data_IF_997789008604
#
_entry.id   IF_997789008604
#
_cell.length_a   1.000
_cell.length_b   1.000
_cell.length_c   1.000
_cell.angle_alpha   90.00
_cell.angle_beta   90.00
_cell.angle_gamma   90.00
#
_symmetry.space_group_name_H-M   'P 1'
#
loop_
_entity.id
_entity.type
_entity.pdbx_description
1 polymer ?
#
# COMPACT_ATOMS: atom_id res chain seq x y z
N UNK A 1 -42.75 12.91 -27.07
CA UNK A 1 -41.57 13.79 -27.12
C UNK A 1 -40.67 12.19 -27.08
N UNK A 2 -40.71 11.11 -27.58
CA UNK A 2 -40.00 9.91 -27.62
C UNK A 2 -38.56 10.45 -28.32
N UNK A 3 -37.52 10.05 -26.86
CA UNK A 3 -36.15 10.28 -27.39
C UNK A 3 -35.77 8.96 -28.04
N UNK A 4 -35.32 9.13 -28.75
CA UNK A 4 -34.82 8.38 -29.71
C UNK A 4 -33.48 7.69 -29.60
N UNK A 5 -33.18 6.32 -28.62
CA UNK A 5 -32.29 5.43 -28.16
C UNK A 5 -31.06 5.35 -29.20
N UNK A 6 -30.88 5.74 -30.34
CA UNK A 6 -29.97 5.25 -31.33
C UNK A 6 -28.92 6.03 -32.00
N UNK A 7 -28.07 6.59 -30.52
CA UNK A 7 -26.81 6.60 -30.77
C UNK A 7 -25.60 5.18 -29.93
N UNK A 8 -25.30 4.63 -31.01
CA UNK A 8 -24.19 3.49 -31.03
C UNK A 8 -23.24 4.09 -30.67
N UNK A 9 -23.07 4.38 -29.15
CA UNK A 9 -21.85 4.69 -28.73
C UNK A 9 -20.64 3.29 -28.74
N UNK A 10 -19.78 4.00 -29.74
CA UNK A 10 -18.58 3.32 -30.07
C UNK A 10 -17.43 2.79 -28.77
N UNK A 11 -17.13 1.38 -28.78
CA UNK A 11 -16.97 1.01 -27.37
C UNK A 11 -15.97 2.01 -27.23
N UNK A 12 -15.99 2.20 -25.97
CA UNK A 12 -15.08 3.01 -25.47
C UNK A 12 -13.92 2.25 -25.59
N UNK A 13 -12.56 2.81 -26.07
CA UNK A 13 -11.21 2.20 -26.06
C UNK A 13 -10.84 2.11 -24.41
N UNK A 14 -11.37 0.63 -23.74
CA UNK A 14 -10.81 0.56 -21.96
C UNK A 14 -9.23 0.92 -22.31
N UNK A 15 -8.46 1.67 -21.58
CA UNK A 15 -7.38 1.76 -21.70
C UNK A 15 -7.16 0.83 -20.58
N UNK A 16 -6.17 -0.55 -20.60
CA UNK A 16 -5.87 -1.34 -19.61
C UNK A 16 -5.46 -0.42 -18.02
N UNK A 17 -5.59 -0.82 -17.24
CA UNK A 17 -4.51 0.08 -16.06
C UNK A 17 -3.45 0.09 -15.99
N UNK A 18 -2.95 1.35 -15.87
CA UNK A 18 -1.73 1.09 -15.43
C UNK A 18 -1.08 0.43 -14.19
N UNK A 19 0.19 0.42 -14.13
CA UNK A 19 0.80 -0.20 -12.58
C UNK A 19 0.19 0.54 -11.51
N UNK A 20 -0.14 1.80 -11.38
CA UNK A 20 -0.09 2.88 -10.12
C UNK A 20 -1.30 2.49 -9.86
N UNK A 21 -2.74 2.32 -11.01
CA UNK A 21 -3.79 1.86 -10.76
C UNK A 21 -3.92 0.02 -9.65
N UNK A 22 -3.58 -0.46 -10.55
CA UNK A 22 -2.98 -2.03 -10.34
C UNK A 22 -2.70 -2.54 -9.13
N UNK A 23 -1.57 -0.88 -8.86
CA UNK A 23 -1.31 -1.32 -7.18
C UNK A 23 -2.16 -0.99 -6.18
N UNK A 24 -2.63 0.31 -6.41
CA UNK A 24 -3.70 0.78 -4.96
C UNK A 24 -4.59 -0.65 -5.16
N UNK A 25 -5.33 -1.28 -6.66
CA UNK A 25 -6.61 -2.15 -6.83
C UNK A 25 -6.11 -3.23 -5.62
N UNK A 26 -4.44 -3.77 -5.56
CA UNK A 26 -3.63 -4.84 -4.51
C UNK A 26 -4.49 -4.34 -2.86
N UNK A 27 -3.83 -2.95 -2.44
CA UNK A 27 -4.38 -2.49 -1.47
C UNK A 27 -5.42 -2.59 -0.90
N UNK A 28 -6.24 -2.37 -2.35
CA UNK A 28 -7.74 -2.35 -2.01
C UNK A 28 -8.95 -3.46 -1.55
N UNK A 29 -8.00 -4.82 -2.61
CA UNK A 29 -8.47 -6.01 -2.57
C UNK A 29 -8.15 -6.54 -0.60
N UNK A 30 -6.82 -6.03 0.31
CA UNK A 30 -6.74 -6.45 1.16
C UNK A 30 -7.44 -5.85 2.46
N UNK A 31 -7.56 -4.31 1.80
CA UNK A 31 -8.60 -3.86 2.70
C UNK A 31 -9.45 -2.48 1.70
N UNK A 32 -10.80 -2.77 1.65
CA UNK A 32 -11.31 -1.12 0.97
C UNK A 32 -11.32 0.08 1.93
N UNK A 33 -10.85 0.35 2.98
CA UNK A 33 -11.12 1.11 3.82
C UNK A 33 -9.30 1.59 3.74
N UNK A 34 -7.99 0.78 3.40
CA UNK A 34 -6.63 1.34 3.26
C UNK A 34 -6.27 2.21 3.35
N UNK A 35 -5.96 3.31 4.20
CA UNK A 35 -5.50 4.56 3.93
C UNK A 35 -4.21 4.96 2.86
N UNK A 36 -4.13 5.83 2.35
CA UNK A 36 -2.98 6.46 1.95
C UNK A 36 -1.93 6.21 2.76
N UNK A 37 -1.54 6.53 3.66
CA UNK A 37 -0.32 7.16 4.37
C UNK A 37 -0.19 5.64 4.92
N UNK A 38 -0.77 4.43 4.94
CA UNK A 38 -0.35 3.23 5.53
C UNK A 38 -0.29 2.46 3.83
N UNK A 39 -0.51 2.95 2.96
CA UNK A 39 0.10 2.18 1.39
C UNK A 39 1.44 2.99 1.38
N UNK A 40 1.79 4.65 1.79
CA UNK A 40 3.35 5.31 1.37
C UNK A 40 4.19 4.22 2.49
N UNK A 41 3.47 4.31 3.59
CA UNK A 41 4.60 3.63 4.68
C UNK A 41 4.85 1.86 4.32
N UNK A 42 4.39 1.15 3.51
CA UNK A 42 4.85 -0.21 3.07
C UNK A 42 5.50 0.21 2.08
N UNK A 43 5.04 1.14 1.39
CA UNK A 43 6.33 1.32 -0.11
C UNK A 43 7.25 1.49 0.45
N UNK A 44 7.63 3.06 1.64
CA UNK A 44 9.16 3.11 2.16
C UNK A 44 9.42 2.21 3.34
N UNK A 45 9.24 1.30 3.38
CA UNK A 45 9.65 0.04 4.31
C UNK A 45 9.89 -0.96 3.40
N UNK A 46 9.34 -1.12 1.92
CA UNK A 46 10.15 -1.93 0.70
C UNK A 46 11.34 -1.69 0.40
N UNK A 47 11.41 -0.21 0.06
CA UNK A 47 12.59 0.14 0.12
C UNK A 47 13.66 -0.07 0.85
N UNK A 48 13.49 -0.06 1.92
CA UNK A 48 14.45 0.42 3.44
C UNK A 48 13.70 -0.34 4.80
N UNK A 49 14.19 -1.59 4.85
CA UNK A 49 13.77 -2.82 6.08
C UNK A 49 14.74 -1.84 7.69
N UNK A 50 14.09 -1.66 8.58
CA UNK A 50 14.94 -1.74 9.95
C UNK A 50 14.37 -0.35 10.46
N UNK A 51 13.25 0.71 9.63
CA UNK A 51 12.98 2.12 9.96
C UNK A 51 11.94 1.77 11.66
N UNK A 52 13.19 2.30 12.37
CA UNK A 52 11.43 2.71 13.70
C UNK A 52 10.94 3.79 12.91
N UNK A 53 10.30 4.07 13.92
CA UNK A 53 8.72 4.98 13.64
C UNK A 53 9.31 6.24 13.26
N UNK A 54 9.97 7.04 13.67
CA UNK A 54 10.60 8.30 13.81
C UNK A 54 11.30 8.46 12.75
N UNK A 55 11.84 7.49 11.95
CA UNK A 55 13.11 7.58 10.97
C UNK A 55 11.90 7.15 9.43
N UNK A 56 10.41 6.63 9.67
CA UNK A 56 9.65 6.13 8.62
C UNK A 56 9.11 7.63 8.66
N UNK A 57 8.49 8.57 9.59
CA UNK A 57 7.88 9.28 9.51
C UNK A 57 8.70 10.56 8.82
N UNK A 58 10.36 10.98 9.27
CA UNK A 58 11.50 12.06 8.03
C UNK A 58 11.33 11.03 6.69
N UNK A 59 11.42 9.91 6.53
CA UNK A 59 11.68 9.26 4.83
C UNK A 59 10.42 9.89 4.21
N UNK A 60 9.11 9.67 5.07
CA UNK A 60 7.85 9.55 4.57
C UNK A 60 7.41 10.84 4.03
N UNK A 61 7.87 11.93 4.69
CA UNK A 61 7.27 13.00 4.95
C UNK A 61 6.11 13.44 6.05
N UNK A 62 5.91 12.46 7.27
CA UNK A 62 4.45 12.30 7.53
C UNK A 62 4.93 12.99 8.75
N UNK A 63 3.91 13.33 9.93
CA UNK A 63 4.12 13.66 11.41
C UNK A 63 4.73 12.29 12.00
N UNK A 64 4.74 12.19 13.17
CA UNK A 64 5.11 10.91 13.91
C UNK A 64 3.60 10.03 14.80
N UNK A 65 2.71 10.95 14.56
CA UNK A 65 1.34 10.47 15.07
C UNK A 65 0.90 9.72 13.46
N UNK A 66 0.99 10.48 12.55
CA UNK A 66 0.43 9.61 11.48
C UNK A 66 1.49 8.79 10.71
N UNK A 67 2.70 8.61 10.98
CA UNK A 67 3.62 7.25 10.40
C UNK A 67 3.44 5.98 12.00
N UNK A 68 3.34 6.60 12.70
CA UNK A 68 2.72 5.40 13.58
C UNK A 68 1.85 4.82 13.70
N UNK A 69 0.49 5.45 13.31
CA UNK A 69 -0.87 5.03 12.95
C UNK A 69 -0.34 3.99 12.07
N UNK A 70 0.40 4.64 10.37
CA UNK A 70 0.79 4.10 9.18
C UNK A 70 0.77 2.15 10.08
N UNK A 71 2.21 2.82 10.50
CA UNK A 71 3.08 1.24 11.37
C UNK A 71 2.09 0.20 11.92
N UNK A 72 1.45 0.77 12.88
CA UNK A 72 0.35 -0.09 13.45
C UNK A 72 -1.13 -0.49 12.27
N UNK A 73 -0.70 -0.03 11.43
CA UNK A 73 -2.18 -0.78 10.86
C UNK A 73 -1.47 -1.50 9.93
N UNK A 74 0.15 -1.86 9.63
CA UNK A 74 1.00 -2.58 8.80
C UNK A 74 0.75 -3.77 9.33
N UNK A 75 0.92 -3.56 10.58
CA UNK A 75 0.98 -5.03 11.43
C UNK A 75 -0.04 -5.90 11.98
N UNK A 76 0.19 -7.06 12.17
CA UNK A 76 -0.40 -8.59 12.15
C UNK A 76 -1.96 -7.77 13.41
N UNK A 77 -2.92 -8.74 13.00
CA UNK A 77 -4.21 -8.38 14.02
C UNK A 77 -3.94 -9.31 15.18
N UNK A 78 -4.18 -8.76 16.17
CA UNK A 78 -3.53 -9.30 17.59
C UNK A 78 -2.47 -8.66 17.84
N UNK A 79 -1.49 -8.12 17.12
CA UNK A 79 -0.49 -8.38 17.70
C UNK A 79 -0.40 -6.60 18.22
N UNK A 80 0.73 -6.40 19.26
CA UNK A 80 1.01 -5.62 20.17
C UNK A 80 0.61 -3.99 19.68
N UNK A 81 -0.28 -3.40 20.01
CA UNK A 81 -0.83 -1.51 19.74
C UNK A 81 -0.70 -1.89 17.75
N UNK A 82 -1.27 -2.95 17.49
CA UNK A 82 -2.21 -2.94 15.85
C UNK A 82 -3.47 -1.90 15.92
N UNK A 83 -3.58 -1.92 15.00
CA UNK A 83 -4.97 -0.71 14.54
C UNK A 83 -5.46 -1.02 12.98
N UNK A 84 -6.70 -1.24 13.18
CA UNK A 84 -6.97 -1.65 11.82
C UNK A 84 -6.73 -0.56 11.04
N UNK A 85 -6.85 -1.43 9.56
CA UNK A 85 -6.71 -2.68 8.97
C UNK A 85 -6.01 -3.81 9.63
N UNK A 86 -5.35 -2.80 10.14
CA UNK A 86 -3.80 -4.81 10.68
C UNK A 86 -3.55 -5.66 9.14
N UNK A 87 -3.01 -5.29 8.48
CA UNK A 87 -3.24 -5.92 7.23
C UNK A 87 -2.41 -7.20 7.70
N UNK A 88 -1.41 -6.94 8.65
CA UNK A 88 -0.13 -8.32 8.50
C UNK A 88 0.87 -8.19 7.70
N UNK A 89 1.21 -6.86 7.17
CA UNK A 89 2.31 -6.82 6.03
C UNK A 89 3.64 -6.49 7.22
N UNK A 90 3.30 -6.31 8.04
CA UNK A 90 4.82 -5.50 8.77
C UNK A 90 5.00 -6.55 10.01
N UNK A 91 6.19 -6.75 10.51
CA UNK A 91 6.25 -6.94 12.04
C UNK A 91 7.24 -5.98 12.73
N UNK A 92 7.37 -6.22 14.08
CA UNK A 92 8.04 -5.14 15.13
C UNK A 92 8.85 -6.30 15.27
N UNK A 93 10.64 -5.83 15.12
CA UNK A 93 11.77 -6.22 16.02
C UNK A 93 12.44 -5.47 16.75
N UNK A 94 12.95 -5.97 18.08
CA UNK A 94 13.53 -5.35 18.96
C UNK A 94 14.40 -4.47 17.92
N UNK A 95 14.59 -2.82 18.45
CA UNK A 95 16.27 -2.19 17.87
C UNK A 95 16.66 -1.36 19.16
N UNK A 96 17.60 -1.95 19.89
CA UNK A 96 17.84 -1.33 21.79
C UNK A 96 16.39 -1.05 22.04
N UNK A 97 16.69 -0.11 22.45
CA UNK A 97 15.41 0.51 23.26
C UNK A 97 14.33 1.47 22.36
N UNK A 98 13.96 0.85 21.14
CA UNK A 98 12.70 1.26 20.33
C UNK A 98 12.64 -0.56 19.22
N UNK A 99 11.77 -0.60 18.46
CA UNK A 99 11.44 -1.37 17.60
C UNK A 99 11.26 -0.90 16.66
N UNK A 100 12.00 -1.63 15.50
CA UNK A 100 12.06 -1.35 14.01
C UNK A 100 11.46 -2.05 13.56
N UNK A 101 10.48 -1.90 11.78
CA UNK A 101 9.70 -2.56 11.20
C UNK A 101 10.45 -2.99 10.63
N UNK A 102 10.35 -4.22 9.70
CA UNK A 102 10.30 -5.37 8.91
C UNK A 102 9.22 -6.02 8.23
N UNK A 103 9.15 -6.41 7.02
CA UNK A 103 8.36 -6.81 6.38
C UNK A 103 8.15 -8.10 6.47
N UNK A 104 6.75 -8.17 7.54
CA UNK A 104 6.20 -9.89 7.06
C UNK A 104 6.85 -10.72 6.27
N UNK A 105 6.30 -12.05 6.05
CA UNK A 105 6.43 -12.62 4.83
C UNK A 105 5.27 -12.48 3.88
N UNK A 106 4.07 -11.88 4.37
CA UNK A 106 2.98 -11.82 3.53
C UNK A 106 3.16 -9.77 2.93
N UNK A 107 3.55 -9.36 3.43
CA UNK A 107 4.50 -7.65 3.07
C UNK A 107 5.42 -7.62 2.04
N UNK A 108 6.39 -8.96 1.78
CA UNK A 108 7.44 -9.64 0.87
C UNK A 108 6.44 -9.97 -0.24
N UNK A 109 5.77 -10.78 -0.26
CA UNK A 109 5.00 -11.14 -1.29
C UNK A 109 3.87 -10.17 -1.65
N UNK A 110 3.62 -8.82 -1.17
CA UNK A 110 2.75 -8.37 -1.57
C UNK A 110 4.05 -7.19 -2.43
N UNK A 111 5.13 -6.74 -1.88
CA UNK A 111 6.18 -6.33 -2.74
C UNK A 111 6.39 -6.75 -4.04
N UNK A 112 6.42 -8.44 -4.26
CA UNK A 112 7.14 -8.74 -5.07
C UNK A 112 5.81 -8.54 -6.54
N UNK A 113 4.63 -8.78 -6.05
CA UNK A 113 3.45 -8.62 -6.67
C UNK A 113 3.64 -7.40 -7.41
N UNK A 114 4.09 -6.31 -6.64
CA UNK A 114 3.92 -4.71 -7.16
C UNK A 114 5.10 -4.72 -7.89
N UNK A 115 6.31 -5.10 -7.81
CA UNK A 115 7.51 -5.09 -8.54
C UNK A 115 7.02 -6.03 -10.01
N UNK A 116 6.16 -7.02 -9.93
CA UNK A 116 5.96 -7.64 -11.33
C UNK A 116 5.04 -6.75 -11.91
N UNK A 117 3.79 -6.19 -11.27
CA UNK A 117 2.89 -5.48 -11.75
C UNK A 117 3.65 -4.47 -12.56
N UNK A 118 4.76 -3.58 -12.01
CA UNK A 118 5.40 -2.46 -12.23
C UNK A 118 5.80 -3.29 -13.79
N UNK A 119 6.98 -3.82 -13.64
CA UNK A 119 7.73 -4.77 -15.03
C UNK A 119 6.22 -5.31 -15.77
N UNK A 120 5.87 -5.88 -15.38
CA UNK A 120 4.54 -5.46 -16.66
C UNK A 120 3.72 -4.75 -17.56
N UNK A 121 3.95 -3.75 -16.81
CA UNK A 121 3.42 -2.13 -17.40
C UNK A 121 3.87 -1.93 -19.09
N UNK A 122 2.82 -1.70 -19.05
CA UNK A 122 3.20 -0.75 -20.76
C UNK A 122 3.96 0.83 -20.89
N UNK A 123 4.91 0.88 -21.54
CA UNK A 123 5.37 2.33 -21.80
C UNK A 123 4.60 3.15 -21.73
N UNK A 124 4.39 4.51 -20.95
CA UNK A 124 3.42 5.81 -21.20
C UNK A 124 4.68 6.31 -22.49
N UNK A 125 4.61 5.46 -23.45
CA UNK A 125 5.19 6.59 -24.64
C UNK A 125 3.78 7.66 -25.01
#
# INVERSE_FOLDING_TARGET
MAYDATTGAAPRRSRRRNALLEALELFRAADPNVRLSTVLAFLYLCENEGFCISELAAASGMTLATASRASRSLIAPGAPGALAPALGLAELRPLGKVRALHLSPAGRDLRDRLDATIVQATTII
#
